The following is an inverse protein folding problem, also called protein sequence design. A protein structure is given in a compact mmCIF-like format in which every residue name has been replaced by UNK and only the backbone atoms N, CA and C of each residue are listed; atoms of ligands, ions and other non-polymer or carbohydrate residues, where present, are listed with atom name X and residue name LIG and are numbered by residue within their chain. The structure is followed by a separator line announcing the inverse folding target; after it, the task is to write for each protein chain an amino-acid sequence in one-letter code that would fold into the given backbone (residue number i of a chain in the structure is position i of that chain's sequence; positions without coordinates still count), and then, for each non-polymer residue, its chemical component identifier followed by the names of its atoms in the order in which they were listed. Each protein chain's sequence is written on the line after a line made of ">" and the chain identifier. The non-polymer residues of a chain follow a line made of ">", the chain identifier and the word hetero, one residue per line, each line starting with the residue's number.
data_IF_882366036391
#
_entry.id   IF_882366036391
#
_cell.length_a   1.000
_cell.length_b   1.000
_cell.length_c   1.000
_cell.angle_alpha   90.00
_cell.angle_beta   90.00
_cell.angle_gamma   90.00
#
_symmetry.space_group_name_H-M   'P 1'
#
loop_
_entity.id
_entity.type
_entity.pdbx_description
1 polymer ?
#
# COMPACT_ATOMS: atom_id res chain seq x y z
N UNK A 1 -1.41 -23.38 -57.57
CA UNK A 1 -0.07 -22.12 -57.57
C UNK A 1 -0.71 -20.82 -56.72
N UNK A 2 -0.14 -21.06 -55.65
CA UNK A 2 -0.56 -19.56 -54.48
C UNK A 2 0.05 -18.99 -54.08
N UNK A 3 -0.16 -17.94 -54.54
CA UNK A 3 1.40 -16.44 -54.33
C UNK A 3 1.68 -15.66 -53.25
N UNK A 4 0.74 -15.93 -52.09
CA UNK A 4 0.90 -15.03 -50.89
C UNK A 4 1.46 -16.13 -49.97
N UNK A 5 2.75 -16.44 -49.48
CA UNK A 5 3.78 -16.90 -48.51
C UNK A 5 4.31 -15.46 -48.45
N UNK A 6 3.94 -14.79 -47.80
CA UNK A 6 4.74 -13.89 -46.55
C UNK A 6 6.03 -14.61 -45.51
N UNK A 7 6.80 -13.39 -45.73
CA UNK A 7 8.05 -14.12 -45.00
C UNK A 7 8.10 -13.73 -43.78
N UNK A 8 7.82 -15.24 -42.58
CA UNK A 8 7.82 -15.22 -41.09
C UNK A 8 9.16 -14.32 -40.62
N UNK A 9 9.02 -12.96 -40.71
CA UNK A 9 9.69 -12.24 -39.75
C UNK A 9 10.15 -12.83 -38.31
N UNK A 10 11.49 -14.14 -38.40
CA UNK A 10 11.35 -14.27 -36.74
C UNK A 10 11.95 -12.85 -36.00
N UNK A 11 10.72 -12.39 -35.03
CA UNK A 11 10.33 -11.86 -34.10
C UNK A 11 11.50 -12.24 -32.98
N UNK A 12 12.50 -11.61 -32.83
CA UNK A 12 13.61 -11.80 -31.79
C UNK A 12 12.66 -11.35 -30.43
N UNK A 13 12.19 -12.00 -29.53
CA UNK A 13 11.62 -11.83 -28.44
C UNK A 13 12.73 -10.87 -27.50
N UNK A 14 12.32 -9.23 -27.67
CA UNK A 14 12.63 -8.86 -26.52
C UNK A 14 13.27 -9.25 -25.22
N UNK A 15 15.21 -9.48 -25.22
CA UNK A 15 15.40 -9.70 -24.03
C UNK A 15 15.42 -9.22 -23.02
N UNK A 16 14.63 -10.36 -21.89
CA UNK A 16 14.30 -10.16 -20.52
C UNK A 16 15.11 -8.69 -19.74
N UNK A 17 14.67 -7.37 -19.83
CA UNK A 17 15.72 -6.72 -18.81
C UNK A 17 15.22 -7.29 -17.43
N UNK A 18 16.44 -7.81 -16.90
CA UNK A 18 16.41 -8.30 -15.42
C UNK A 18 16.67 -6.81 -14.53
N UNK A 19 16.35 -5.77 -14.78
CA UNK A 19 16.70 -4.84 -14.08
C UNK A 19 14.76 -4.12 -13.44
N UNK A 20 13.99 -5.51 -13.70
CA UNK A 20 12.47 -5.16 -12.87
C UNK A 20 12.84 -5.06 -11.50
N UNK A 21 12.66 -3.71 -10.61
CA UNK A 21 12.80 -4.22 -8.92
C UNK A 21 11.95 -5.54 -8.72
N UNK A 22 12.62 -5.75 -7.44
CA UNK A 22 12.72 -7.26 -7.25
C UNK A 22 11.05 -6.68 -5.94
N UNK A 23 10.06 -7.47 -6.44
CA UNK A 23 8.73 -7.25 -5.62
C UNK A 23 9.11 -7.18 -3.99
N UNK A 24 8.85 -5.97 -3.70
CA UNK A 24 8.58 -6.15 -2.21
C UNK A 24 7.37 -6.77 -1.37
N UNK A 25 7.77 -6.97 -0.82
CA UNK A 25 6.93 -7.89 0.16
C UNK A 25 6.25 -6.98 1.12
N UNK A 26 5.13 -7.05 0.95
CA UNK A 26 4.28 -5.95 2.16
C UNK A 26 3.82 -6.81 3.41
N UNK A 27 4.46 -6.15 4.72
CA UNK A 27 4.66 -6.64 5.52
C UNK A 27 3.34 -6.37 6.92
N UNK A 28 2.29 -6.01 5.67
CA UNK A 28 1.33 -5.80 7.19
C UNK A 28 0.12 -6.62 6.54
N UNK A 29 -1.10 -6.22 7.47
CA UNK A 29 -2.18 -6.88 7.58
C UNK A 29 -3.59 -6.41 8.29
N UNK A 30 -4.42 -5.65 7.46
CA UNK A 30 -5.54 -5.49 8.38
C UNK A 30 -6.19 -6.11 9.23
N UNK A 31 -6.38 -6.31 10.35
CA UNK A 31 -6.68 -7.37 11.35
C UNK A 31 -8.34 -6.82 12.03
N UNK A 32 -8.18 -5.26 11.97
CA UNK A 32 -10.07 -4.84 12.61
C UNK A 32 -10.27 -3.66 11.98
N UNK A 33 -11.63 -3.49 11.74
CA UNK A 33 -12.51 -2.51 10.93
C UNK A 33 -13.29 -2.27 11.67
N UNK A 34 -13.71 -1.09 12.58
CA UNK A 34 -14.65 -0.91 13.41
C UNK A 34 -15.56 0.21 12.67
N UNK A 35 -17.09 0.84 13.10
CA UNK A 35 -18.13 0.99 12.60
C UNK A 35 -17.66 2.30 12.83
N UNK A 36 -17.32 2.43 13.89
CA UNK A 36 -16.69 3.67 14.28
C UNK A 36 -15.39 4.39 13.70
N UNK A 37 -15.43 4.06 12.61
CA UNK A 37 -13.86 4.47 11.72
C UNK A 37 -12.23 4.01 11.92
N UNK A 38 -12.46 3.18 13.26
CA UNK A 38 -11.09 2.60 13.76
C UNK A 38 -10.81 1.46 12.53
N UNK A 39 -9.01 1.58 12.26
CA UNK A 39 -8.25 0.73 11.67
C UNK A 39 -7.27 0.22 12.26
N UNK A 40 -7.02 -0.69 12.32
CA UNK A 40 -5.96 -1.54 12.73
C UNK A 40 -5.49 -2.44 12.33
N UNK A 41 -3.99 -2.53 12.58
CA UNK A 41 -3.07 -2.67 10.66
C UNK A 41 -1.82 -3.65 12.22
N UNK A 42 -1.44 -4.87 11.95
CA UNK A 42 -0.63 -5.71 12.58
C UNK A 42 0.78 -5.95 11.64
N UNK A 43 2.05 -5.79 12.24
CA UNK A 43 3.23 -5.86 11.30
C UNK A 43 3.29 -7.50 11.25
N UNK A 44 3.07 -7.89 10.56
CA UNK A 44 3.80 -9.44 10.33
C UNK A 44 5.34 -10.02 9.57
N UNK A 45 5.72 -8.96 9.68
CA UNK A 45 7.60 -9.07 9.23
C UNK A 45 8.01 -9.37 10.09
N UNK A 46 9.38 -9.89 9.72
CA UNK A 46 10.83 -10.55 10.73
C UNK A 46 11.40 -9.17 11.96
N UNK A 47 10.93 -8.36 11.10
CA UNK A 47 12.09 -7.32 11.76
C UNK A 47 11.23 -5.99 12.43
N UNK A 48 11.60 -4.65 12.69
CA UNK A 48 11.00 -3.85 12.99
C UNK A 48 10.74 -2.82 11.66
N UNK A 49 9.82 -1.89 11.43
CA UNK A 49 9.49 -1.42 10.32
C UNK A 49 9.77 -0.14 11.38
N UNK A 50 10.49 0.94 10.47
CA UNK A 50 11.08 2.57 11.06
C UNK A 50 10.22 3.71 10.40
N UNK A 51 9.68 4.81 11.20
CA UNK A 51 9.44 5.61 10.49
C UNK A 51 7.77 5.38 10.20
N UNK A 52 6.90 4.77 10.73
CA UNK A 52 5.75 4.37 10.43
C UNK A 52 4.63 5.49 11.02
N UNK A 53 3.82 5.63 9.77
CA UNK A 53 2.70 6.24 9.66
C UNK A 53 1.80 6.25 9.04
N UNK A 54 0.51 6.80 9.36
CA UNK A 54 -0.71 6.54 8.49
C UNK A 54 -0.34 8.01 7.40
N UNK A 55 -1.28 8.22 6.30
CA UNK A 55 -1.77 9.63 5.33
C UNK A 55 -2.71 9.24 5.08
N UNK A 56 -3.99 9.77 4.66
CA UNK A 56 -5.29 9.97 3.80
C UNK A 56 -4.85 10.77 2.69
N UNK A 57 -5.36 9.73 1.73
CA UNK A 57 -5.53 10.77 0.44
C UNK A 57 -6.86 10.70 -0.01
N UNK A 58 -7.32 11.64 -0.54
CA UNK A 58 -8.49 11.95 -0.74
C UNK A 58 -9.61 12.95 0.53
N UNK A 59 -10.62 12.45 0.47
CA UNK A 59 -11.81 13.58 1.27
C UNK A 59 -12.08 12.96 2.80
N UNK A 60 -11.39 13.57 4.08
CA UNK A 60 -11.59 13.40 5.61
C UNK A 60 -10.63 13.57 6.04
N UNK A 61 -11.01 13.34 7.04
CA UNK A 61 -10.06 13.66 8.77
C UNK A 61 -9.09 12.38 9.48
N UNK A 62 -7.91 12.55 9.65
CA UNK A 62 -7.14 11.33 10.13
C UNK A 62 -6.47 12.36 11.39
N UNK A 63 -6.61 11.73 12.21
CA UNK A 63 -6.09 11.90 13.50
C UNK A 63 -4.33 11.56 13.03
N UNK A 64 -3.62 13.00 13.62
CA UNK A 64 -2.24 13.19 13.46
C UNK A 64 -1.19 12.16 14.27
N UNK A 65 -0.32 11.36 14.12
CA UNK A 65 0.47 10.55 14.69
C UNK A 65 1.92 10.74 14.34
N UNK A 66 2.91 10.97 15.65
CA UNK A 66 3.87 10.76 15.52
C UNK A 66 4.47 9.66 14.41
N UNK A 67 5.69 10.02 14.07
CA UNK A 67 6.30 8.57 13.22
C UNK A 67 6.80 7.61 14.69
N UNK A 68 6.84 6.52 14.11
CA UNK A 68 6.91 5.65 15.02
C UNK A 68 8.15 4.58 14.91
N UNK A 69 8.12 3.14 15.75
CA UNK A 69 8.86 2.15 15.31
C UNK A 69 7.49 1.19 15.61
N UNK A 70 7.16 -0.10 14.86
CA UNK A 70 6.34 -0.87 14.88
C UNK A 70 7.01 -2.77 14.85
N UNK A 71 6.85 -3.15 16.33
CA UNK A 71 8.03 -4.52 15.84
C UNK A 71 7.09 -5.78 15.19
N UNK A 72 7.99 -6.70 15.44
CA UNK A 72 7.06 -8.09 14.92
C UNK A 72 5.66 -8.03 15.50
N UNK A 73 4.64 -8.63 14.69
CA UNK A 73 3.32 -9.05 15.92
C UNK A 73 3.04 -7.75 16.50
N UNK A 74 3.36 -6.45 16.95
CA UNK A 74 2.65 -5.67 17.24
C UNK A 74 1.49 -4.66 15.85
N UNK A 75 0.67 -3.91 16.82
CA UNK A 75 -0.38 -3.15 15.80
C UNK A 75 -0.69 -1.83 16.50
N UNK A 76 -0.85 -1.07 15.34
CA UNK A 76 -0.96 0.40 15.21
C UNK A 76 -3.09 0.51 14.68
N UNK A 77 -3.37 1.22 15.12
CA UNK A 77 -4.62 1.80 15.01
C UNK A 77 -4.73 3.16 14.81
N UNK A 78 -5.36 3.48 13.99
CA UNK A 78 -6.23 4.44 13.12
C UNK A 78 -7.01 4.65 13.40
N UNK A 79 -8.18 6.43 13.30
CA UNK A 79 -9.28 6.80 13.56
C UNK A 79 -9.30 7.36 12.67
N UNK A 80 -10.37 7.31 11.78
CA UNK A 80 -10.62 7.77 10.34
C UNK A 80 -12.17 8.68 10.92
N UNK A 81 -12.28 9.88 10.07
CA UNK A 81 -13.13 11.13 10.82
C UNK A 81 -13.71 11.22 9.34
N UNK A 82 -14.97 11.41 8.64
CA UNK A 82 -15.81 12.38 7.62
C UNK A 82 -15.45 13.46 8.05
N UNK A 83 -15.87 14.42 7.11
CA UNK A 83 -15.97 15.47 7.21
C UNK A 83 -17.75 15.90 7.91
N UNK A 84 -18.44 15.00 7.69
CA UNK A 84 -19.76 14.76 8.25
C UNK A 84 -19.37 13.33 8.84
N UNK A 85 -20.40 13.16 9.56
CA UNK A 85 -20.38 12.29 10.79
C UNK A 85 -20.21 10.37 10.30
N UNK A 86 -20.82 11.01 8.86
CA UNK A 86 -21.21 9.15 8.18
C UNK A 86 -20.47 8.94 6.94
N UNK A 87 -19.62 9.69 6.52
CA UNK A 87 -18.95 9.97 4.78
C UNK A 87 -17.29 9.86 5.03
N UNK A 88 -16.72 9.33 6.07
CA UNK A 88 -15.28 9.24 5.49
C UNK A 88 -14.91 7.62 4.95
N UNK A 89 -15.35 6.70 5.23
CA UNK A 89 -15.82 5.75 4.36
C UNK A 89 -16.80 5.57 3.37
N UNK A 90 -17.79 6.33 3.12
CA UNK A 90 -18.33 6.27 1.91
C UNK A 90 -18.23 6.85 0.77
N UNK A 91 -17.00 7.33 1.09
CA UNK A 91 -16.43 8.21 0.20
C UNK A 91 -15.31 7.73 -0.72
N UNK A 92 -15.88 7.43 -2.22
CA UNK A 92 -15.46 6.51 -2.96
C UNK A 92 -14.22 7.20 -3.09
N UNK A 93 -13.58 8.20 -3.05
CA UNK A 93 -12.02 8.89 -3.37
C UNK A 93 -11.66 8.96 -2.08
N UNK A 94 -11.81 8.67 -0.95
CA UNK A 94 -10.49 7.85 0.16
C UNK A 94 -9.99 6.79 0.29
N UNK A 95 -9.17 7.24 0.58
CA UNK A 95 -7.97 6.02 0.89
C UNK A 95 -7.02 6.06 2.31
N UNK A 96 -6.98 5.20 2.82
CA UNK A 96 -6.08 5.39 4.34
C UNK A 96 -4.49 4.99 3.57
N UNK A 97 -3.77 5.58 4.04
CA UNK A 97 -2.01 5.01 3.34
C UNK A 97 -1.17 4.70 4.80
N UNK A 98 -0.69 4.12 4.68
CA UNK A 98 0.60 3.30 5.76
C UNK A 98 1.75 3.30 5.37
N UNK A 99 2.60 4.44 5.57
CA UNK A 99 3.59 4.58 4.83
C UNK A 99 5.04 4.17 6.03
N UNK A 100 6.06 3.72 5.43
CA UNK A 100 7.19 3.21 6.00
C UNK A 100 8.84 3.42 5.55
N UNK A 101 9.74 3.67 6.21
CA UNK A 101 11.37 3.20 5.51
C UNK A 101 12.15 1.97 5.31
N UNK A 102 12.53 1.77 5.00
CA UNK A 102 13.53 0.31 4.18
C UNK A 102 14.83 1.12 4.79
N UNK A 103 15.81 0.53 5.41
CA UNK A 103 17.23 0.83 5.91
C UNK A 103 17.93 1.62 4.83
N UNK A 104 17.89 1.49 3.74
CA UNK A 104 18.18 2.22 2.73
C UNK A 104 17.72 4.04 2.31
N UNK A 105 16.45 4.06 3.04
CA UNK A 105 16.07 5.09 2.94
C UNK A 105 14.68 4.66 1.77
N UNK A 106 14.39 3.84 1.10
CA UNK A 106 13.34 3.88 0.13
C UNK A 106 12.14 4.21 0.81
N UNK A 107 11.07 4.64 0.44
CA UNK A 107 9.88 4.90 1.15
C UNK A 107 8.88 3.66 0.39
N UNK A 108 8.09 3.04 1.43
CA UNK A 108 6.97 2.10 0.85
C UNK A 108 5.76 2.59 1.55
N UNK A 109 4.65 2.47 0.87
CA UNK A 109 3.24 3.06 0.79
C UNK A 109 2.82 1.34 0.82
N UNK A 110 2.04 1.03 1.51
CA UNK A 110 0.43 0.33 1.13
C UNK A 110 -0.53 0.84 1.35
N UNK A 111 -1.57 1.40 0.30
CA UNK A 111 -2.62 1.78 -0.10
C UNK A 111 -3.54 0.91 0.70
N UNK A 112 -4.52 1.04 1.39
CA UNK A 112 -5.67 0.78 2.28
C UNK A 112 -7.26 1.45 2.10
N UNK A 113 -8.18 0.69 1.14
CA UNK A 113 -9.60 1.18 0.66
C UNK A 113 -9.91 0.66 2.20
N UNK A 114 -10.89 2.21 2.78
CA UNK A 114 -12.04 2.38 3.20
C UNK A 114 -12.67 1.67 3.51
#
# INVERSE_FOLDING_TARGET
>A
MNPFRLPARTRTAPARRDDAPAAVAVPWRVVRRAESGMVEVENLGDGPLHSVRFALAGNGLLGLSLPCTVLPGERLSVLVRGRDAEQARASADAMLVLRWFQPDGEELLWPIAL
#
